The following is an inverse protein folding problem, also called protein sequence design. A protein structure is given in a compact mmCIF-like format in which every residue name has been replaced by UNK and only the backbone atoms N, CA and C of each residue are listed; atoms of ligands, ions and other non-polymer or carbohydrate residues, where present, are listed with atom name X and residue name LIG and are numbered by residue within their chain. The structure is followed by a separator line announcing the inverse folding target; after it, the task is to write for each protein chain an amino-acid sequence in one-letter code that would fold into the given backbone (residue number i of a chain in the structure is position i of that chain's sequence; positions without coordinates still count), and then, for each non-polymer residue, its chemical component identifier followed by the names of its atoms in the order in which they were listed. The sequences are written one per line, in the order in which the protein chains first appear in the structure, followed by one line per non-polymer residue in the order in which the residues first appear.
data_IF_203582830908
#
_entry.id   IF_203582830908
#
_cell.length_a   1.000
_cell.length_b   1.000
_cell.length_c   1.000
_cell.angle_alpha   90.00
_cell.angle_beta   90.00
_cell.angle_gamma   90.00
#
_symmetry.space_group_name_H-M   'P 1'
#
loop_
_entity.id
_entity.type
_entity.pdbx_description
1 polymer ?
#
# COMPACT_ATOMS: atom_id res chain seq x y z
N UNK A 1 -8.89 -18.61 -24.75
CA UNK A 1 -8.61 -19.89 -25.52
C UNK A 1 -7.51 -20.69 -24.92
N UNK A 2 -8.19 -21.39 -24.10
CA UNK A 2 -7.60 -22.22 -23.61
C UNK A 2 -6.60 -23.52 -24.29
N UNK A 3 -5.39 -23.66 -24.32
CA UNK A 3 -4.90 -25.33 -24.86
C UNK A 3 -4.52 -25.93 -23.67
N UNK A 4 -4.86 -26.65 -23.40
CA UNK A 4 -4.92 -28.51 -23.10
C UNK A 4 -3.99 -28.99 -23.85
N UNK A 5 -2.91 -29.39 -23.53
CA UNK A 5 -2.27 -30.22 -24.23
C UNK A 5 -2.06 -31.64 -23.19
N UNK A 6 -2.76 -32.66 -24.00
CA UNK A 6 -3.08 -34.20 -23.54
C UNK A 6 -1.88 -35.05 -23.29
N UNK A 7 -0.89 -35.82 -22.55
CA UNK A 7 -0.07 -36.89 -23.04
C UNK A 7 -0.43 -38.32 -22.74
N UNK A 8 -0.80 -38.93 -24.04
CA UNK A 8 -1.25 -39.83 -24.42
C UNK A 8 0.85 -40.93 -24.59
N UNK A 9 0.63 -41.52 -23.67
CA UNK A 9 1.62 -42.99 -23.37
C UNK A 9 1.28 -43.92 -24.49
N UNK A 10 2.23 -44.19 -25.18
CA UNK A 10 1.83 -45.38 -26.20
C UNK A 10 3.17 -46.53 -26.44
N UNK A 11 3.35 -47.64 -25.56
CA UNK A 11 4.15 -48.61 -25.47
C UNK A 11 4.76 -48.74 -26.87
N UNK A 12 6.33 -49.11 -26.97
CA UNK A 12 6.69 -49.51 -28.12
C UNK A 12 6.83 -51.53 -27.91
N UNK A 13 6.94 -51.22 -29.38
CA UNK A 13 7.38 -52.99 -29.72
C UNK A 13 8.29 -53.12 -30.84
N UNK A 14 9.41 -52.54 -30.62
CA UNK A 14 10.33 -53.73 -31.51
C UNK A 14 10.66 -53.97 -33.05
N UNK A 15 10.98 -53.95 -34.12
CA UNK A 15 11.84 -54.41 -34.89
C UNK A 15 13.02 -53.69 -35.55
N UNK A 16 14.13 -54.44 -35.36
CA UNK A 16 15.54 -53.68 -36.09
C UNK A 16 15.37 -53.75 -37.76
N UNK A 17 15.82 -51.99 -38.40
CA UNK A 17 17.06 -52.29 -39.24
C UNK A 17 17.73 -50.92 -39.45
N UNK A 18 18.91 -50.75 -39.56
CA UNK A 18 19.82 -49.94 -39.69
C UNK A 18 19.17 -48.78 -39.83
N UNK A 19 20.34 -47.19 -39.25
CA UNK A 19 20.66 -46.21 -39.93
C UNK A 19 21.12 -45.69 -38.89
N UNK A 20 22.78 -44.97 -38.65
CA UNK A 20 22.81 -44.03 -37.87
C UNK A 20 22.09 -43.01 -37.98
N UNK A 21 21.19 -42.74 -36.67
CA UNK A 21 20.16 -41.32 -36.64
C UNK A 21 21.55 -40.75 -36.03
N UNK A 22 21.65 -39.55 -36.21
CA UNK A 22 22.51 -38.76 -35.29
C UNK A 22 21.28 -37.54 -34.50
N UNK A 23 21.11 -37.94 -33.63
CA UNK A 23 20.12 -37.26 -32.68
C UNK A 23 20.55 -35.79 -32.38
N UNK A 24 20.23 -34.61 -33.37
CA UNK A 24 20.30 -33.50 -33.04
C UNK A 24 19.53 -33.16 -31.85
N UNK A 25 19.82 -32.88 -30.70
CA UNK A 25 18.80 -32.32 -29.86
C UNK A 25 18.68 -30.73 -29.72
N UNK A 26 17.92 -30.35 -30.66
CA UNK A 26 16.93 -28.68 -31.03
C UNK A 26 16.89 -28.90 -29.28
N UNK A 27 17.93 -27.94 -28.68
CA UNK A 27 17.39 -27.19 -27.43
C UNK A 27 16.86 -26.28 -27.75
N UNK A 28 15.69 -26.12 -27.83
CA UNK A 28 14.78 -24.74 -28.01
C UNK A 28 15.09 -24.17 -26.70
N UNK A 29 16.11 -23.20 -26.59
CA UNK A 29 16.42 -21.94 -25.35
C UNK A 29 15.09 -20.99 -25.41
N UNK A 30 13.81 -21.02 -25.27
CA UNK A 30 12.99 -20.16 -24.95
C UNK A 30 13.54 -19.08 -24.27
N UNK A 31 13.93 -17.87 -24.73
CA UNK A 31 14.45 -16.40 -24.09
C UNK A 31 12.79 -15.77 -23.97
N UNK A 32 12.32 -15.89 -22.53
CA UNK A 32 10.89 -15.30 -22.35
C UNK A 32 11.97 -14.57 -21.53
N UNK A 33 11.44 -13.37 -23.16
CA UNK A 33 11.97 -11.83 -22.54
C UNK A 33 11.01 -11.49 -21.41
N UNK A 34 11.66 -11.54 -20.04
CA UNK A 34 11.16 -10.52 -18.65
C UNK A 34 10.98 -9.48 -19.24
N UNK A 35 9.71 -9.08 -19.06
CA UNK A 35 8.71 -7.49 -19.62
C UNK A 35 9.71 -6.86 -18.13
N UNK A 36 10.54 -6.11 -17.77
CA UNK A 36 11.11 -5.07 -17.50
C UNK A 36 9.98 -4.06 -17.06
N UNK A 37 9.58 -4.52 -16.01
CA UNK A 37 8.57 -3.27 -14.77
C UNK A 37 8.95 -1.66 -15.38
N UNK A 38 7.95 -1.36 -16.40
CA UNK A 38 8.43 -0.28 -16.46
C UNK A 38 7.57 1.05 -15.66
N UNK A 39 8.18 1.96 -15.11
CA UNK A 39 7.33 2.74 -14.56
C UNK A 39 6.00 3.38 -15.45
N UNK A 40 5.23 4.11 -14.81
CA UNK A 40 4.02 4.96 -14.98
C UNK A 40 4.14 5.74 -15.94
N UNK A 41 5.81 6.46 -16.09
CA UNK A 41 6.18 7.74 -16.84
C UNK A 41 7.14 7.54 -17.37
N UNK A 42 7.66 7.77 -18.84
CA UNK A 42 8.81 8.14 -19.68
C UNK A 42 10.04 7.76 -19.49
N UNK A 43 10.46 6.92 -19.17
CA UNK A 43 11.73 6.92 -18.74
C UNK A 43 12.69 7.78 -19.16
N UNK A 44 12.61 8.13 -20.82
CA UNK A 44 13.56 8.47 -21.70
C UNK A 44 13.05 10.52 -21.49
N UNK A 45 12.29 10.55 -20.78
CA UNK A 45 12.22 12.17 -20.10
C UNK A 45 12.85 12.43 -18.85
N UNK A 46 13.74 11.95 -18.12
CA UNK A 46 13.90 12.04 -16.74
C UNK A 46 15.69 12.88 -17.01
N UNK A 47 15.92 13.37 -15.91
CA UNK A 47 17.25 14.01 -15.77
C UNK A 47 17.75 13.13 -15.34
N UNK A 48 19.53 13.06 -15.91
CA UNK A 48 20.51 12.14 -15.21
C UNK A 48 20.70 12.37 -13.92
N UNK A 49 20.94 11.74 -12.81
CA UNK A 49 21.05 11.93 -11.32
C UNK A 49 19.48 12.42 -10.99
N UNK A 50 18.59 12.47 -11.42
CA UNK A 50 17.33 12.59 -10.83
C UNK A 50 16.40 11.03 -10.05
N UNK A 51 15.94 11.20 -9.35
CA UNK A 51 14.93 10.10 -8.30
C UNK A 51 14.19 9.43 -9.56
N UNK A 52 13.79 10.21 -10.48
CA UNK A 52 13.19 9.54 -11.49
C UNK A 52 13.95 8.41 -12.57
N UNK A 53 15.16 8.98 -12.45
CA UNK A 53 16.39 8.05 -13.50
C UNK A 53 16.88 6.32 -12.39
N UNK A 54 17.12 7.21 -10.74
CA UNK A 54 16.40 5.70 -9.95
C UNK A 54 15.01 4.93 -10.20
N UNK A 55 14.23 5.46 -10.32
CA UNK A 55 12.85 4.84 -10.07
C UNK A 55 13.07 3.87 -11.86
N UNK A 56 13.05 4.17 -12.64
CA UNK A 56 13.02 3.67 -14.18
C UNK A 56 14.41 2.21 -14.32
N UNK A 57 15.89 2.29 -13.48
CA UNK A 57 16.94 1.38 -13.62
C UNK A 57 16.45 0.67 -11.99
N UNK A 58 15.07 0.55 -11.41
CA UNK A 58 15.63 -0.38 -10.23
C UNK A 58 13.97 -1.18 -10.84
N UNK A 59 14.50 -2.45 -10.65
CA UNK A 59 12.71 -3.27 -10.76
C UNK A 59 11.52 -3.11 -9.87
N UNK A 60 12.17 -3.03 -8.51
CA UNK A 60 11.31 -2.88 -7.45
C UNK A 60 10.28 -1.45 -7.48
N UNK A 61 11.42 -0.42 -7.48
CA UNK A 61 10.92 1.18 -7.15
C UNK A 61 9.74 1.23 -8.37
N UNK A 62 9.90 0.61 -9.84
CA UNK A 62 9.31 0.65 -10.64
C UNK A 62 8.03 0.21 -10.51
N UNK A 63 8.13 -1.11 -9.94
CA UNK A 63 6.88 -1.56 -9.69
C UNK A 63 5.94 -1.52 -8.26
N UNK A 64 6.41 -0.85 -7.26
CA UNK A 64 5.50 0.32 -6.66
C UNK A 64 5.22 1.67 -7.19
N UNK A 65 6.05 2.09 -8.06
CA UNK A 65 4.89 3.68 -9.23
C UNK A 65 3.71 2.98 -10.04
N UNK A 66 3.89 2.26 -10.54
CA UNK A 66 2.75 1.04 -11.02
C UNK A 66 1.33 0.68 -10.30
N UNK A 67 1.99 -0.14 -8.87
CA UNK A 67 0.66 -0.16 -8.02
C UNK A 67 0.53 1.50 -7.49
N UNK A 68 0.91 2.42 -7.14
CA UNK A 68 0.65 4.03 -7.09
C UNK A 68 -0.16 3.99 -7.84
N UNK A 69 -0.30 4.42 -9.19
CA UNK A 69 -0.94 5.13 -10.25
C UNK A 69 -2.08 4.07 -10.55
N UNK A 70 -1.99 2.93 -10.10
CA UNK A 70 -3.41 2.08 -10.24
C UNK A 70 -4.10 2.47 -8.58
N UNK A 71 -3.41 2.55 -7.65
CA UNK A 71 -4.38 3.12 -6.38
C UNK A 71 -4.91 4.27 -6.57
N UNK A 72 -4.24 5.53 -7.18
CA UNK A 72 -4.44 6.86 -7.37
C UNK A 72 -5.22 6.88 -8.46
N UNK A 73 -5.17 6.04 -9.74
CA UNK A 73 -5.99 6.04 -10.59
C UNK A 73 -7.96 5.41 -9.82
N UNK A 74 -7.67 4.47 -9.32
CA UNK A 74 -9.02 4.01 -8.43
C UNK A 74 -9.38 4.75 -7.68
N UNK A 75 -8.34 6.04 -6.35
CA UNK A 75 -8.96 7.02 -5.96
C UNK A 75 -9.70 8.06 -6.63
N UNK A 76 -9.19 8.43 -7.44
CA UNK A 76 -10.06 9.48 -8.43
C UNK A 76 -10.86 8.91 -9.25
N UNK A 77 -11.48 8.25 -9.02
CA UNK A 77 -12.94 7.44 -9.76
C UNK A 77 -13.49 7.47 -8.84
N UNK A 78 -13.33 7.57 -6.88
CA UNK A 78 -13.71 7.88 -5.66
C UNK A 78 -13.74 9.29 -5.99
N UNK A 79 -12.96 10.69 -6.41
CA UNK A 79 -12.92 12.06 -5.84
C UNK A 79 -13.62 12.92 -6.54
N UNK A 80 -14.55 12.42 -7.81
CA UNK A 80 -15.04 12.85 -8.59
C UNK A 80 -16.02 14.15 -7.90
N UNK A 81 -16.70 13.67 -7.31
CA UNK A 81 -17.55 14.93 -6.39
C UNK A 81 -16.66 15.42 -5.18
N UNK A 82 -15.59 15.02 -4.83
CA UNK A 82 -14.83 15.55 -4.37
C UNK A 82 -15.00 17.40 -4.38
N UNK A 83 -14.80 18.03 -3.10
CA UNK A 83 -15.23 19.81 -2.76
C UNK A 83 -14.16 20.09 -1.62
N UNK A 84 -12.90 20.54 -1.81
CA UNK A 84 -11.97 21.12 -2.94
C UNK A 84 -11.79 20.03 -3.90
N UNK A 85 -11.60 20.27 -4.62
CA UNK A 85 -10.72 18.81 -5.90
C UNK A 85 -9.33 18.36 -5.73
N UNK A 86 -9.40 17.78 -4.09
CA UNK A 86 -7.84 17.85 -3.46
C UNK A 86 -6.90 17.22 -4.05
N UNK A 87 -7.20 15.64 -4.28
CA UNK A 87 -6.29 14.90 -4.81
C UNK A 87 -5.17 15.27 -5.75
N UNK A 88 -5.97 15.87 -7.03
CA UNK A 88 -4.66 16.16 -7.72
C UNK A 88 -4.18 16.74 -7.08
N UNK A 89 -3.91 18.00 -6.49
CA UNK A 89 -3.16 18.49 -5.98
C UNK A 89 -2.25 17.77 -4.99
N UNK A 90 -3.02 17.32 -4.37
CA UNK A 90 -1.98 16.36 -3.15
C UNK A 90 -0.91 15.87 -3.93
N UNK A 91 -1.43 14.86 -5.21
CA UNK A 91 -0.35 14.14 -5.88
C UNK A 91 0.58 14.56 -6.29
N UNK A 92 0.40 15.65 -6.76
CA UNK A 92 1.57 16.93 -7.33
C UNK A 92 2.86 17.06 -6.20
N UNK A 93 1.92 17.64 -5.12
CA UNK A 93 2.80 17.46 -4.07
C UNK A 93 3.70 16.73 -3.70
N UNK A 94 2.99 15.72 -3.48
CA UNK A 94 3.56 14.06 -2.92
C UNK A 94 4.63 13.89 -3.95
N UNK A 95 4.29 13.91 -5.50
CA UNK A 95 5.82 13.69 -6.63
C UNK A 95 6.71 14.40 -5.77
N UNK A 96 6.35 15.62 -6.13
CA UNK A 96 7.84 16.44 -5.34
C UNK A 96 8.38 16.20 -4.04
N UNK A 97 7.64 15.79 -2.85
CA UNK A 97 8.33 15.42 -1.93
C UNK A 97 9.14 13.72 -2.03
N UNK A 98 8.56 13.09 -2.45
CA UNK A 98 9.08 11.60 -2.81
C UNK A 98 10.87 12.15 -3.53
N UNK A 99 10.50 13.49 -4.71
CA UNK A 99 12.25 13.41 -5.23
C UNK A 99 12.93 14.38 -4.14
N UNK A 100 12.32 15.00 -3.16
CA UNK A 100 13.28 15.22 -2.17
C UNK A 100 14.33 13.95 -1.11
N UNK A 101 13.93 12.87 -1.78
CA UNK A 101 15.40 11.60 -1.66
C UNK A 101 16.14 11.97 -2.22
N UNK A 102 16.87 12.78 -3.18
CA UNK A 102 17.77 13.01 -3.07
C UNK A 102 18.99 13.41 -2.35
N UNK A 103 18.11 13.81 -1.09
CA UNK A 103 18.82 14.58 -0.12
C UNK A 103 19.13 13.31 1.17
N UNK A 104 18.69 11.87 0.49
CA UNK A 104 18.56 11.27 1.70
C UNK A 104 19.96 10.46 1.52
N UNK A 105 20.53 10.00 2.46
CA UNK A 105 22.11 8.95 2.60
C UNK A 105 21.54 7.71 1.21
N UNK A 106 20.53 7.08 2.19
CA UNK A 106 19.75 5.71 1.46
C UNK A 106 18.53 6.47 0.78
N UNK A 107 19.01 6.60 -0.69
CA UNK A 107 17.27 7.15 -1.69
C UNK A 107 16.85 6.06 -1.90
N UNK A 108 17.59 5.13 -2.36
CA UNK A 108 16.58 3.74 -2.61
C UNK A 108 15.75 3.44 -1.42
N UNK A 109 15.67 3.53 -0.35
CA UNK A 109 15.20 3.22 0.84
C UNK A 109 13.78 4.37 1.31
N UNK A 110 14.22 5.56 0.91
CA UNK A 110 13.54 6.67 0.99
C UNK A 110 12.64 6.86 -0.16
N UNK A 111 12.86 6.52 -1.47
CA UNK A 111 11.50 6.13 -2.25
C UNK A 111 10.80 5.25 -2.49
N UNK A 112 11.13 4.19 -1.54
CA UNK A 112 10.44 3.28 -0.99
C UNK A 112 9.58 3.45 -0.35
N UNK A 113 10.00 3.94 0.66
CA UNK A 113 8.98 3.98 1.73
C UNK A 113 7.89 5.68 1.72
N UNK A 114 8.04 6.24 0.65
CA UNK A 114 7.29 7.17 -0.06
C UNK A 114 6.48 6.56 -0.90
N UNK A 115 6.83 5.57 -1.45
CA UNK A 115 5.52 4.73 -2.52
C UNK A 115 4.60 3.98 -1.22
N UNK A 116 5.55 3.61 -0.44
CA UNK A 116 4.68 2.56 0.37
C UNK A 116 3.58 3.21 1.14
N UNK A 117 3.92 4.10 1.72
CA UNK A 117 3.15 5.29 2.92
C UNK A 117 2.29 5.89 1.59
N UNK A 118 2.42 6.58 0.88
CA UNK A 118 1.32 7.02 -0.21
C UNK A 118 0.27 6.08 -0.93
N UNK A 119 0.63 4.90 -1.05
CA UNK A 119 0.12 3.73 -1.57
C UNK A 119 -1.33 3.47 -0.33
N UNK A 120 -0.80 3.07 0.58
CA UNK A 120 -1.83 2.85 1.71
C UNK A 120 -2.01 3.81 2.29
N UNK A 121 -1.59 4.82 2.10
CA UNK A 121 -2.82 6.61 2.37
C UNK A 121 -4.21 6.74 1.49
N UNK A 122 -3.37 6.26 -0.12
CA UNK A 122 -4.76 6.58 -1.16
C UNK A 122 -5.38 5.38 -0.69
N UNK A 123 -5.41 4.02 -0.34
CA UNK A 123 -6.30 3.03 -0.05
C UNK A 123 -7.31 3.21 1.07
N UNK A 124 -6.32 3.84 2.04
CA UNK A 124 -7.22 4.16 3.73
C UNK A 124 -8.45 4.97 3.11
N UNK A 125 -7.92 6.46 2.86
CA UNK A 125 -8.56 7.57 2.36
C UNK A 125 -9.75 7.57 1.33
N UNK A 126 -9.97 6.73 0.83
CA UNK A 126 -10.92 6.66 -0.83
C UNK A 126 -10.96 5.07 -0.63
N UNK A 127 -11.15 4.31 0.78
CA UNK A 127 -11.32 3.10 1.02
C UNK A 127 -11.05 1.74 -0.33
N UNK A 128 -9.68 1.67 -0.73
CA UNK A 128 -9.58 1.10 -1.57
C UNK A 128 -9.49 -0.60 -1.36
N UNK A 129 -9.15 -1.18 0.10
CA UNK A 129 -9.40 -2.00 0.53
C UNK A 129 -10.13 -2.26 1.85
N UNK A 130 -9.90 -3.61 1.89
CA UNK A 130 -10.81 -4.32 3.35
C UNK A 130 -10.86 -3.24 4.46
N UNK A 131 -11.55 -3.10 5.23
CA UNK A 131 -11.61 -1.70 6.34
C UNK A 131 -12.46 -2.74 7.06
N UNK A 132 -12.16 -2.70 9.03
CA UNK A 132 -12.52 -3.21 10.27
C UNK A 132 -13.24 -2.04 11.04
N UNK A 133 -14.33 -2.10 11.52
CA UNK A 133 -14.89 -0.67 12.23
C UNK A 133 -16.28 -0.17 11.44
N UNK A 134 -16.43 0.99 11.80
CA UNK A 134 -16.03 2.13 12.69
C UNK A 134 -16.46 2.00 13.58
N UNK A 135 -15.31 1.78 14.82
CA UNK A 135 -15.14 1.63 16.42
C UNK A 135 -15.14 3.02 17.14
N UNK A 136 -15.85 3.10 17.94
CA UNK A 136 -16.38 4.19 18.96
C UNK A 136 -15.18 4.15 20.37
N UNK A 137 -14.78 4.73 20.69
CA UNK A 137 -13.69 5.29 21.91
C UNK A 137 -14.63 6.35 22.32
N UNK A 138 -14.91 6.03 24.49
CA UNK A 138 -14.85 7.24 24.52
C UNK A 138 -13.87 7.62 25.54
N UNK A 139 -13.57 8.41 25.47
CA UNK A 139 -12.28 8.65 26.31
C UNK A 139 -12.44 10.28 27.67
N UNK A 140 -11.76 10.18 28.45
CA UNK A 140 -11.82 10.67 29.78
C UNK A 140 -13.05 10.07 30.51
N UNK A 141 -13.14 8.88 30.38
CA UNK A 141 -14.76 8.55 31.23
C UNK A 141 -16.14 9.54 30.76
N UNK A 142 -15.66 10.87 29.70
CA UNK A 142 -17.03 11.67 28.96
C UNK A 142 -17.02 11.03 28.11
N UNK A 143 -18.64 10.70 27.38
CA UNK A 143 -19.43 9.85 26.40
C UNK A 143 -19.19 11.17 25.25
N UNK A 144 -19.04 12.43 25.60
CA UNK A 144 -19.05 13.54 24.63
C UNK A 144 -17.08 13.65 23.72
N UNK A 145 -16.69 13.23 24.52
CA UNK A 145 -15.30 13.36 23.88
C UNK A 145 -14.76 11.77 23.21
N UNK A 146 -15.57 11.89 22.34
CA UNK A 146 -15.47 10.46 21.21
C UNK A 146 -14.35 10.48 20.28
N UNK A 147 -13.66 9.23 20.02
CA UNK A 147 -12.97 8.83 18.84
C UNK A 147 -13.20 8.18 17.70
N UNK A 148 -13.64 8.11 16.61
CA UNK A 148 -13.86 7.20 15.91
C UNK A 148 -13.17 6.37 15.14
N UNK A 149 -12.66 5.24 14.96
CA UNK A 149 -11.19 4.64 14.13
C UNK A 149 -11.81 3.79 13.03
N UNK A 150 -11.49 3.55 12.08
CA UNK A 150 -11.70 2.38 10.92
C UNK A 150 -10.17 2.07 10.60
N UNK A 151 -10.02 0.62 10.96
CA UNK A 151 -8.63 0.02 10.66
C UNK A 151 -8.85 -0.32 9.23
N UNK A 152 -7.90 -0.32 8.07
CA UNK A 152 -7.57 -0.95 6.77
C UNK A 152 -6.33 -1.80 7.12
N UNK A 153 -6.68 -2.72 5.62
CA UNK A 153 -6.11 -3.92 5.65
C UNK A 153 -5.12 -2.95 4.40
N UNK A 154 -4.01 -2.02 4.60
CA UNK A 154 -3.15 -1.73 3.97
C UNK A 154 -1.24 -2.30 4.01
N UNK A 155 -0.61 -1.73 3.29
CA UNK A 155 0.97 -1.82 3.67
C UNK A 155 1.53 -0.92 3.65
N UNK A 156 1.97 -0.58 4.75
CA UNK A 156 1.68 -0.78 5.92
C UNK A 156 0.55 -0.62 6.53
N UNK A 157 0.09 -1.48 7.49
CA UNK A 157 -1.80 -1.09 8.02
C UNK A 157 -1.78 0.39 8.27
N UNK A 158 -3.09 0.39 8.27
CA UNK A 158 -3.34 2.27 8.57
C UNK A 158 -4.67 2.27 9.02
N UNK A 159 -4.75 3.47 10.21
CA UNK A 159 -5.71 3.37 10.89
C UNK A 159 -6.33 5.11 10.42
N UNK A 160 -7.23 5.39 10.31
CA UNK A 160 -8.21 6.55 10.15
C UNK A 160 -8.78 6.66 11.40
N UNK A 161 -8.46 7.66 12.47
CA UNK A 161 -8.99 8.40 13.73
C UNK A 161 -9.65 9.47 13.35
N UNK A 162 -11.22 10.15 13.72
CA UNK A 162 -12.08 10.99 14.01
C UNK A 162 -12.46 11.18 14.94
N UNK A 163 -11.92 12.58 15.36
CA UNK A 163 -12.67 13.39 16.50
C UNK A 163 -12.80 15.32 15.67
N UNK A 164 -14.44 14.75 16.31
CA UNK A 164 -14.92 16.47 15.84
C UNK A 164 -14.89 16.45 13.98
N UNK A 165 -14.44 17.48 13.86
CA UNK A 165 -14.31 17.77 12.29
C UNK A 165 -12.58 17.34 11.83
N UNK A 166 -11.69 16.53 12.76
CA UNK A 166 -10.51 16.68 12.56
C UNK A 166 -10.23 15.06 12.30
N UNK A 167 -9.54 14.48 11.38
CA UNK A 167 -9.41 13.44 10.77
C UNK A 167 -7.44 12.84 11.02
N UNK A 168 -7.33 12.18 11.21
CA UNK A 168 -5.99 11.69 11.28
C UNK A 168 -5.57 10.39 10.86
N UNK A 169 -5.00 10.13 9.41
CA UNK A 169 -4.48 9.05 8.97
C UNK A 169 -3.05 8.95 10.20
N UNK A 170 -2.96 7.29 10.37
CA UNK A 170 -1.88 6.51 10.87
C UNK A 170 -1.72 5.72 10.19
N UNK A 171 -0.39 5.43 10.78
CA UNK A 171 0.33 3.70 10.47
C UNK A 171 0.43 3.09 11.26
N UNK A 172 0.79 1.91 11.35
CA UNK A 172 1.13 0.95 12.08
C UNK A 172 2.52 0.94 12.45
N UNK A 173 3.21 0.89 14.00
CA UNK A 173 4.56 1.04 14.31
C UNK A 173 5.28 -0.06 14.74
N UNK A 174 6.13 -0.35 15.09
CA UNK A 174 6.87 -1.40 15.83
C UNK A 174 6.47 -1.43 17.63
N UNK A 175 5.88 -2.12 17.98
CA UNK A 175 5.52 -2.32 19.52
C UNK A 175 6.02 -2.98 20.17
N UNK A 176 6.27 -3.12 21.65
CA UNK A 176 6.26 -4.08 22.35
C UNK A 176 5.42 -5.31 22.76
N UNK A 177 4.03 -4.18 23.02
CA UNK A 177 3.01 -4.80 23.09
C UNK A 177 1.62 -3.96 22.66
N UNK A 178 0.42 -4.99 22.60
CA UNK A 178 -0.60 -3.65 21.73
C UNK A 178 -0.13 -3.23 20.21
N UNK A 179 -1.49 -2.45 19.98
CA UNK A 179 -1.18 -2.09 18.75
C UNK A 179 -1.00 -0.47 18.61
N UNK A 180 0.20 -0.37 18.44
CA UNK A 180 0.41 1.67 17.95
C UNK A 180 0.78 1.98 16.82
N UNK A 181 -0.30 2.82 16.65
CA UNK A 181 -0.55 3.57 15.05
C UNK A 181 0.19 4.95 15.22
N UNK A 182 0.90 5.65 14.24
CA UNK A 182 0.71 6.76 14.83
C UNK A 182 0.82 7.83 13.08
N UNK A 183 0.33 8.90 13.50
CA UNK A 183 0.00 10.03 12.83
C UNK A 183 0.79 11.16 12.91
N UNK A 184 1.14 11.98 11.85
CA UNK A 184 1.42 13.23 12.35
C UNK A 184 1.72 14.14 13.49
N UNK A 185 0.80 14.43 14.01
CA UNK A 185 0.96 14.84 15.39
C UNK A 185 0.08 14.37 16.70
N UNK A 186 -0.76 12.92 15.85
CA UNK A 186 -1.59 12.01 16.74
C UNK A 186 -0.67 10.49 16.90
N UNK A 187 -1.46 10.26 18.16
CA UNK A 187 -0.97 8.62 18.41
C UNK A 187 -1.96 7.77 18.93
N UNK A 188 -2.36 6.96 18.18
CA UNK A 188 -2.95 5.88 19.07
C UNK A 188 -2.11 4.30 19.60
N UNK A 189 -2.54 4.32 20.73
CA UNK A 189 -1.48 2.86 21.16
C UNK A 189 -3.32 1.90 21.67
N UNK A 190 -3.28 0.99 21.15
CA UNK A 190 -4.42 0.55 21.70
C UNK A 190 -3.98 -1.43 22.50
N UNK A 191 -4.63 -2.33 23.07
CA UNK A 191 -4.76 -2.94 24.46
C UNK A 191 -5.82 -3.37 25.04
N UNK A 192 -6.44 -4.22 24.57
CA UNK A 192 -7.44 -5.20 24.82
C UNK A 192 -8.44 -4.35 24.93
N UNK A 193 -8.96 -3.34 24.17
CA UNK A 193 -10.64 -2.49 24.37
C UNK A 193 -10.71 -1.45 24.98
N UNK A 194 -8.60 -0.93 25.79
CA UNK A 194 -8.73 0.16 25.78
C UNK A 194 -7.55 0.82 25.15
N UNK A 195 -7.62 2.29 24.99
CA UNK A 195 -6.86 2.51 23.63
C UNK A 195 -5.60 4.46 24.73
N UNK A 196 -4.92 4.45 24.69
CA UNK A 196 -4.04 5.69 24.77
C UNK A 196 -4.03 6.50 23.58
N UNK A 197 -4.54 7.41 23.71
CA UNK A 197 -4.75 8.35 22.47
C UNK A 197 -4.21 10.02 22.87
N UNK A 198 -3.16 10.34 21.77
CA UNK A 198 -2.37 11.67 21.90
C UNK A 198 -3.07 12.39 20.76
N UNK A 199 -3.94 13.56 20.79
CA UNK A 199 -4.23 14.38 19.56
C UNK A 199 -3.72 15.61 19.51
N UNK A 200 -2.73 15.80 18.58
CA UNK A 200 -2.11 17.14 18.54
C UNK A 200 -0.71 17.17 19.18
N UNK A 201 -0.10 18.49 18.64
CA UNK A 201 1.96 18.20 18.82
C UNK A 201 1.13 18.87 20.23
N UNK A 202 2.38 17.88 22.04
CA UNK A 202 2.31 18.55 22.73
C UNK A 202 1.37 17.79 23.59
N UNK A 203 0.30 17.57 23.21
CA UNK A 203 -0.87 17.15 23.99
C UNK A 203 -0.49 15.74 24.78
N UNK A 204 -0.72 15.91 25.87
CA UNK A 204 -1.08 14.46 27.11
C UNK A 204 -2.07 13.59 25.80
N UNK A 205 -1.43 11.91 26.74
CA UNK A 205 -2.05 10.64 26.19
C UNK A 205 -3.42 10.87 26.92
N UNK A 206 -4.52 10.84 26.38
CA UNK A 206 -6.16 10.61 27.78
C UNK A 206 -6.10 8.32 27.05
N UNK A 207 -6.55 8.49 28.07
CA UNK A 207 -7.25 7.14 28.25
C UNK A 207 -8.67 6.99 27.61
N UNK A 208 -8.72 5.81 26.88
CA UNK A 208 -10.00 5.46 25.82
C UNK A 208 -10.58 4.58 26.06
N UNK A 209 -11.95 3.95 26.38
CA UNK A 209 -12.71 2.50 25.92
C UNK A 209 -13.43 2.70 24.95
N UNK A 210 -12.86 1.18 24.15
CA UNK A 210 -14.37 1.12 23.15
C UNK A 210 -15.11 0.65 24.10
N UNK A 211 -16.23 1.32 23.00
CA UNK A 211 -17.35 1.05 23.55
C UNK A 211 -18.37 -0.43 22.70
N UNK A 212 -18.96 -0.88 23.49
CA UNK A 212 -19.73 -2.57 23.23
C UNK A 212 -20.68 -2.15 21.73
N UNK A 213 -20.94 -3.03 21.17
CA UNK A 213 -21.57 -2.90 20.16
C UNK A 213 -23.01 -2.57 20.36
N UNK A 214 -23.38 -2.93 21.71
CA UNK A 214 -24.92 -2.83 21.71
C UNK A 214 -25.37 -1.38 21.93
N UNK A 215 -24.04 -0.49 22.19
CA UNK A 215 -24.38 0.92 22.19
C UNK A 215 -23.92 1.59 20.58
N UNK A 216 -23.67 1.40 19.73
CA UNK A 216 -23.26 1.41 18.40
C UNK A 216 -24.05 1.49 17.56
N UNK A 217 -25.31 0.67 17.88
CA UNK A 217 -26.27 0.48 16.50
C UNK A 217 -28.03 1.92 17.32
N UNK A 218 -27.40 2.41 18.05
CA UNK A 218 -28.83 2.93 18.75
C UNK A 218 -28.67 4.42 18.53
N UNK A 219 -27.76 4.92 17.55
CA UNK A 219 -27.70 6.30 17.10
C UNK A 219 -27.93 6.27 14.93
#
# INVERSE_FOLDING_TARGET
MNAQCTHEYFFLSMTMLGFPVVLVSVFCLSSGAALADIPSFDCRKTKNGSIEEIICKDEELAKLDQKLSEAYAAASRKAVNEHPPVLKAEQRGWVKGRNDCWKSEDQHKCVEDSYQLRIAELQARYRLVASNGPFFYACNSDSKYEIVTTFFQTDPPTLIAERGDQVSLMYLQPSASGSKYQGRNESLWEHKGEALITWGYGSSAVRCIRKSEAHAQSR
#
